data_IF_832986067805
#
_entry.id   IF_832986067805
#
_cell.length_a   1.000
_cell.length_b   1.000
_cell.length_c   1.000
_cell.angle_alpha   90.00
_cell.angle_beta   90.00
_cell.angle_gamma   90.00
#
_symmetry.space_group_name_H-M   'P 1'
#
loop_
_entity.id
_entity.type
_entity.pdbx_description
1 polymer ?
#
# COMPACT_ATOMS: atom_id res chain seq x y z
N UNK A 1 -5.72 10.59 -16.67
CA UNK A 1 -6.05 10.37 -14.77
C UNK A 1 -6.04 12.30 -14.64
N UNK A 2 -7.19 12.71 -14.35
CA UNK A 2 -8.05 13.88 -14.10
C UNK A 2 -7.46 14.35 -12.64
N UNK A 3 -7.24 15.38 -12.49
CA UNK A 3 -6.47 16.02 -10.87
C UNK A 3 -7.30 15.59 -9.64
N UNK A 4 -8.86 14.90 -9.63
CA UNK A 4 -9.77 14.36 -8.85
C UNK A 4 -9.09 13.39 -8.71
N UNK A 5 -8.62 12.40 -9.30
CA UNK A 5 -8.10 11.01 -8.94
C UNK A 5 -6.69 11.36 -8.41
N UNK A 6 -5.94 12.33 -8.96
CA UNK A 6 -4.91 12.35 -8.77
C UNK A 6 -4.79 12.66 -7.08
N UNK A 7 -5.78 13.74 -6.76
CA UNK A 7 -6.26 13.86 -5.05
C UNK A 7 -6.29 12.87 -4.36
N UNK A 8 -7.74 11.75 -4.98
CA UNK A 8 -7.67 11.08 -4.03
C UNK A 8 -6.72 9.61 -3.81
N UNK A 9 -5.76 9.62 -4.69
CA UNK A 9 -4.67 8.76 -4.82
C UNK A 9 -3.63 9.15 -3.57
N UNK A 10 -3.69 10.89 -3.45
CA UNK A 10 -2.47 11.51 -2.70
C UNK A 10 -3.07 10.93 -1.00
N UNK A 11 -4.50 11.47 -1.43
CA UNK A 11 -4.88 11.60 0.09
C UNK A 11 -4.74 10.03 0.57
N UNK A 12 -5.56 8.82 0.12
CA UNK A 12 -5.14 7.39 0.14
C UNK A 12 -3.59 7.23 0.85
N UNK A 13 -3.10 7.11 -0.31
CA UNK A 13 -1.42 7.07 0.44
C UNK A 13 -0.81 7.98 1.76
N UNK A 14 -1.54 9.37 2.20
CA UNK A 14 -1.21 10.10 3.12
C UNK A 14 -2.11 9.72 4.15
N UNK A 15 -2.76 8.39 4.46
CA UNK A 15 -3.61 7.89 5.59
C UNK A 15 -2.78 6.87 5.73
N UNK A 16 -1.76 6.16 4.83
CA UNK A 16 -1.11 5.17 5.08
C UNK A 16 -0.04 5.11 6.17
N UNK A 17 0.85 6.81 5.77
CA UNK A 17 1.47 7.72 6.63
C UNK A 17 1.26 7.56 7.57
N UNK A 18 0.36 8.99 7.94
CA UNK A 18 -0.60 8.57 9.46
C UNK A 18 -0.84 7.80 10.40
N UNK A 19 -0.87 6.73 9.98
CA UNK A 19 -1.01 5.57 10.96
C UNK A 19 0.30 4.68 10.40
N UNK A 20 1.38 5.38 10.82
CA UNK A 20 2.31 4.78 10.69
C UNK A 20 3.50 3.96 10.04
N UNK A 21 2.79 3.64 8.89
CA UNK A 21 3.10 2.84 7.22
C UNK A 21 4.46 3.66 7.13
N UNK A 22 5.51 3.25 6.87
CA UNK A 22 6.94 3.82 6.03
C UNK A 22 6.76 3.51 4.58
N UNK A 23 6.82 4.38 3.71
CA UNK A 23 6.74 4.38 2.15
C UNK A 23 8.17 4.32 1.56
N UNK A 24 8.46 3.76 0.64
CA UNK A 24 10.21 3.24 0.25
C UNK A 24 9.73 3.08 -0.98
N UNK A 25 10.72 3.74 -2.22
CA UNK A 25 10.65 3.88 -3.53
C UNK A 25 11.19 2.17 -3.71
N UNK A 26 10.74 1.41 -4.84
CA UNK A 26 10.76 -0.06 -5.29
C UNK A 26 12.06 -0.33 -5.86
N UNK A 27 12.42 0.99 -6.73
CA UNK A 27 13.65 1.45 -7.48
C UNK A 27 13.86 0.07 -8.64
N UNK A 28 12.69 -0.44 -9.17
CA UNK A 28 12.30 -1.22 -10.66
C UNK A 28 12.45 -0.53 -11.39
N UNK A 29 13.49 0.16 -12.54
CA UNK A 29 13.80 0.69 -13.30
C UNK A 29 12.47 0.56 -14.51
N UNK A 30 11.46 -0.49 -14.44
CA UNK A 30 10.86 -0.69 -15.43
C UNK A 30 9.44 -0.30 -14.80
N UNK A 31 9.47 0.06 -13.75
CA UNK A 31 8.58 1.10 -12.69
C UNK A 31 9.22 1.65 -11.47
N UNK A 32 9.37 3.25 -11.88
CA UNK A 32 10.62 3.55 -11.45
C UNK A 32 9.60 4.67 -10.12
N UNK A 33 8.26 4.68 -10.38
CA UNK A 33 7.01 5.00 -9.48
C UNK A 33 6.74 4.01 -8.42
N UNK A 34 7.44 2.82 -8.62
CA UNK A 34 6.54 1.59 -7.64
C UNK A 34 6.89 2.12 -6.41
N UNK A 35 5.76 2.09 -5.00
CA UNK A 35 6.07 2.62 -4.09
C UNK A 35 6.02 0.60 -3.18
N UNK A 36 6.67 0.50 -2.29
CA UNK A 36 6.32 -0.57 -1.15
C UNK A 36 5.85 0.42 0.21
N UNK A 37 4.75 0.12 0.77
CA UNK A 37 4.38 0.74 2.31
C UNK A 37 4.51 -0.15 3.54
N UNK A 38 5.20 -0.59 4.22
CA UNK A 38 5.56 -1.09 4.99
C UNK A 38 5.21 -0.99 6.50
N UNK A 39 4.29 -1.95 7.19
CA UNK A 39 4.06 -1.36 8.80
C UNK A 39 3.99 -2.91 9.51
N UNK A 40 5.30 -2.75 10.55
CA UNK A 40 5.07 -4.15 11.37
C UNK A 40 4.91 -3.48 13.07
N UNK A 41 4.34 -4.84 13.37
CA UNK A 41 3.98 -5.04 14.50
C UNK A 41 4.21 -6.16 15.38
N UNK A 42 5.21 -6.20 15.84
CA UNK A 42 5.02 -7.55 16.56
C UNK A 42 5.86 -8.57 15.58
N UNK A 43 4.50 -9.64 15.56
CA UNK A 43 4.98 -11.25 14.91
C UNK A 43 3.73 -10.71 13.42
N UNK A 44 3.53 -9.59 13.42
CA UNK A 44 2.27 -8.68 12.09
C UNK A 44 3.33 -8.39 11.02
N UNK A 45 3.26 -8.75 9.74
CA UNK A 45 4.11 -7.31 9.24
C UNK A 45 2.80 -7.30 7.79
N UNK A 46 2.48 -6.33 7.89
CA UNK A 46 1.73 -5.70 6.50
C UNK A 46 3.04 -4.88 5.51
N UNK A 47 2.41 -5.28 4.49
CA UNK A 47 2.68 -4.58 3.01
C UNK A 47 2.29 -4.11 2.00
N UNK A 48 1.74 -2.85 1.22
CA UNK A 48 1.31 -2.44 0.33
C UNK A 48 1.85 -2.15 -0.74
N UNK A 49 2.03 -2.87 -1.76
CA UNK A 49 2.97 -2.43 -2.86
C UNK A 49 1.62 -1.65 -4.16
N UNK A 50 2.13 -0.38 -4.55
CA UNK A 50 1.87 0.24 -5.18
C UNK A 50 2.74 0.38 -6.87
N UNK A 51 2.51 -0.54 -7.60
CA UNK A 51 2.78 -0.29 -9.03
C UNK A 51 1.94 0.82 -9.80
N UNK A 52 0.99 1.50 -9.84
CA UNK A 52 -0.04 2.52 -10.45
C UNK A 52 -0.80 2.59 -9.75
N UNK A 53 -1.74 3.68 -10.08
CA UNK A 53 -2.65 4.49 -9.37
C UNK A 53 -3.89 3.26 -9.30
N UNK A 54 -4.26 2.49 -9.97
CA UNK A 54 -5.07 1.34 -10.30
C UNK A 54 -4.61 -0.36 -10.04
N UNK A 55 -3.67 0.07 -9.50
CA UNK A 55 -2.74 -1.29 -9.15
C UNK A 55 -1.85 -1.32 -8.05
N UNK A 56 -2.04 -1.83 -6.85
CA UNK A 56 -1.94 -2.30 -5.65
C UNK A 56 -2.46 -3.30 -4.88
N UNK A 57 -1.30 -4.25 -4.70
CA UNK A 57 -1.35 -5.07 -3.78
C UNK A 57 -0.81 -5.02 -2.79
N UNK A 58 -1.62 -5.53 -1.31
CA UNK A 58 -0.93 -5.51 -0.18
C UNK A 58 -1.47 -6.93 0.19
N UNK A 59 -0.35 -7.40 1.18
CA UNK A 59 -0.25 -8.40 2.19
C UNK A 59 -0.32 -8.38 3.77
N UNK A 60 -1.30 -9.22 4.35
CA UNK A 60 -0.51 -9.33 6.22
C UNK A 60 0.14 -10.80 5.92
N UNK A 61 0.99 -10.37 6.99
CA UNK A 61 2.42 -11.46 7.28
C UNK A 61 2.00 -11.94 8.56
N UNK A 62 1.92 -13.10 9.54
CA UNK A 62 1.80 -13.72 11.02
C UNK A 62 2.82 -14.18 10.88
N UNK A 63 4.26 -13.94 11.66
CA UNK A 63 5.09 -15.27 11.55
C UNK A 63 5.91 -15.99 10.31
N UNK A 64 5.84 -15.31 9.52
CA UNK A 64 6.46 -15.39 8.22
C UNK A 64 4.94 -16.12 7.14
N UNK A 65 3.94 -16.01 7.62
CA UNK A 65 2.71 -16.97 6.25
C UNK A 65 1.83 -15.84 6.34
N UNK A 66 1.64 -15.85 4.82
CA UNK A 66 0.55 -14.61 4.69
C UNK A 66 -0.80 -15.33 5.17
N UNK A 67 -1.57 -14.34 6.20
CA UNK A 67 -2.68 -14.51 6.48
C UNK A 67 -4.08 -13.48 5.61
N UNK A 68 -3.60 -12.59 5.08
CA UNK A 68 -4.86 -11.63 4.16
C UNK A 68 -3.79 -11.32 3.34
N UNK A 69 -4.72 -11.01 1.59
CA UNK A 69 -4.45 -10.25 0.79
C UNK A 69 -5.44 -9.62 0.28
N UNK A 70 -5.02 -8.66 -0.61
CA UNK A 70 -6.24 -7.84 -1.32
C UNK A 70 -4.92 -7.12 -2.12
N UNK A 71 -6.09 -6.71 -3.33
CA UNK A 71 -5.77 -6.36 -4.53
C UNK A 71 -6.35 -5.47 -5.58
N UNK A 72 -6.11 -4.13 -5.91
CA UNK A 72 -7.57 -3.59 -6.54
C UNK A 72 -6.57 -2.09 -6.92
N UNK A 73 -7.44 -1.58 -6.90
CA UNK A 73 -6.85 0.55 -6.97
C UNK A 73 -6.35 0.97 -5.74
N UNK A 74 -5.52 1.38 -5.51
CA UNK A 74 -4.77 2.66 -4.38
C UNK A 74 -6.08 2.71 -3.31
N UNK A 75 -6.64 3.17 -3.72
CA UNK A 75 -7.95 3.73 -2.78
C UNK A 75 -8.70 2.16 -2.22
N UNK A 76 -9.19 1.42 -2.85
CA UNK A 76 -9.66 0.23 -2.26
C UNK A 76 -8.97 -0.44 -1.34
N UNK A 77 -7.43 -0.64 -1.91
CA UNK A 77 -6.59 -1.64 -0.90
C UNK A 77 -6.06 -0.69 0.56
N UNK A 78 -6.06 0.99 0.49
CA UNK A 78 -5.75 1.33 1.13
C UNK A 78 -6.74 1.21 2.07
N UNK A 79 -8.41 1.42 2.20
CA UNK A 79 -9.31 1.30 2.56
C UNK A 79 -9.34 -0.29 3.48
N UNK A 80 -9.35 -1.13 3.00
CA UNK A 80 -9.25 -2.69 3.02
C UNK A 80 -8.04 -2.72 4.13
N UNK A 81 -6.81 -2.78 4.31
CA UNK A 81 -5.54 -2.48 4.45
C UNK A 81 -5.96 -1.86 6.15
N UNK A 82 -6.28 -0.47 6.07
CA UNK A 82 -6.67 -0.12 7.42
C UNK A 82 -7.96 -0.31 8.17
N UNK A 83 -8.72 -1.00 8.00
CA UNK A 83 -9.83 -1.66 8.36
C UNK A 83 -9.03 -3.16 9.26
N UNK A 84 -8.03 -3.75 8.85
CA UNK A 84 -7.22 -5.14 9.40
C UNK A 84 -6.88 -4.78 10.89
#
# INVERSE_FOLDING_TARGET
MTADEQARHTVALSRLVLCGWEGTPIGDPNNPAALVYVRERGAVSDAVCVQSYDDAVATREVRGTTTRAVNGTVADVVHEVLSW
#
